data_IF_695040275228
#
_entry.id   IF_695040275228
#
_cell.length_a   1.000
_cell.length_b   1.000
_cell.length_c   1.000
_cell.angle_alpha   90.00
_cell.angle_beta   90.00
_cell.angle_gamma   90.00
#
_symmetry.space_group_name_H-M   'P 1'
#
loop_
_entity.id
_entity.type
_entity.pdbx_description
1 polymer ?
#
# COMPACT_ATOMS: atom_id res chain seq x y z
N UNK A 1 -44.80 42.99 -1.74
CA UNK A 1 -44.82 41.78 -1.45
C UNK A 1 -43.44 41.59 -0.80
N UNK A 2 -43.96 40.98 0.24
CA UNK A 2 -42.68 40.49 1.35
C UNK A 2 -42.73 39.15 1.11
N UNK A 3 -41.75 38.06 0.80
CA UNK A 3 -41.10 37.01 0.79
C UNK A 3 -40.81 36.45 2.36
N UNK A 4 -41.25 35.41 2.53
CA UNK A 4 -41.32 34.65 3.53
C UNK A 4 -40.57 34.14 3.47
N UNK A 5 -39.12 34.55 4.64
CA UNK A 5 -37.96 33.50 4.57
C UNK A 5 -38.09 32.53 5.65
N UNK A 6 -38.43 30.93 5.18
CA UNK A 6 -38.56 30.34 5.90
C UNK A 6 -37.19 29.64 6.65
N UNK A 7 -37.51 29.22 8.24
CA UNK A 7 -37.00 29.20 10.02
C UNK A 7 -36.25 27.79 9.33
N UNK A 8 -35.08 27.31 9.06
CA UNK A 8 -34.14 26.59 8.74
C UNK A 8 -34.37 25.52 10.61
N UNK A 9 -35.12 26.22 11.38
CA UNK A 9 -35.28 24.70 12.51
C UNK A 9 -36.64 24.19 12.77
N UNK A 10 -37.44 24.55 11.34
CA UNK A 10 -38.58 23.84 11.31
C UNK A 10 -38.34 22.28 10.45
N UNK A 11 -37.16 22.07 9.83
CA UNK A 11 -37.07 21.38 8.83
C UNK A 11 -36.43 20.17 10.06
N UNK A 12 -36.03 20.16 10.81
CA UNK A 12 -35.31 19.06 11.49
C UNK A 12 -36.21 17.90 12.71
N UNK A 13 -37.16 18.58 12.47
CA UNK A 13 -38.23 18.25 13.25
C UNK A 13 -39.08 16.88 12.55
N UNK A 14 -39.46 17.29 11.24
CA UNK A 14 -40.03 15.83 10.26
C UNK A 14 -39.34 14.34 9.75
N UNK A 15 -38.12 14.35 10.17
CA UNK A 15 -37.77 12.80 10.19
C UNK A 15 -37.39 11.85 11.16
N UNK A 16 -38.05 12.55 12.25
CA UNK A 16 -38.41 11.62 13.77
C UNK A 16 -39.30 11.01 13.99
N UNK A 17 -40.45 10.79 13.00
CA UNK A 17 -41.63 10.43 12.51
C UNK A 17 -42.26 9.08 11.93
N UNK A 18 -41.24 8.93 11.09
CA UNK A 18 -41.39 8.04 10.02
C UNK A 18 -41.27 6.53 10.18
N UNK A 19 -40.49 6.32 11.26
CA UNK A 19 -39.83 5.04 11.76
C UNK A 19 -40.30 4.40 12.77
N UNK A 20 -41.55 4.34 13.36
CA UNK A 20 -42.35 4.02 13.98
C UNK A 20 -43.38 2.92 13.69
N UNK A 21 -43.66 2.51 12.16
CA UNK A 21 -45.38 2.08 11.43
C UNK A 21 -44.55 0.96 10.64
N UNK A 22 -43.33 -0.05 10.75
CA UNK A 22 -43.46 -0.98 10.10
C UNK A 22 -42.75 -1.93 10.62
N UNK A 23 -43.93 -2.40 12.10
CA UNK A 23 -43.82 -3.92 12.44
C UNK A 23 -44.91 -4.77 11.74
N UNK A 24 -45.05 -6.14 11.39
CA UNK A 24 -45.50 -7.05 11.49
C UNK A 24 -45.91 -7.65 9.88
N UNK A 25 -45.09 -8.29 9.31
CA UNK A 25 -46.03 -9.98 8.98
C UNK A 25 -44.84 -10.70 8.76
N UNK A 26 -45.09 -12.28 8.79
CA UNK A 26 -43.78 -12.85 9.27
C UNK A 26 -44.83 -14.10 8.17
N UNK A 27 -44.12 -14.43 6.98
CA UNK A 27 -43.90 -15.35 5.93
C UNK A 27 -42.80 -16.10 5.27
N UNK A 28 -42.21 -16.63 4.59
CA UNK A 28 -42.64 -18.67 4.85
C UNK A 28 -41.35 -19.09 4.36
N UNK A 29 -40.96 -20.14 4.91
CA UNK A 29 -40.04 -21.31 4.09
C UNK A 29 -41.13 -21.85 3.10
N UNK A 30 -40.19 -21.81 2.05
CA UNK A 30 -39.90 -23.51 2.18
C UNK A 30 -38.98 -24.09 1.06
N UNK A 31 -38.48 -25.17 0.89
CA UNK A 31 -37.30 -26.00 0.10
C UNK A 31 -36.07 -26.36 0.83
N UNK A 32 -36.23 -27.62 0.85
CA UNK A 32 -35.23 -28.85 0.62
C UNK A 32 -35.33 -29.07 -0.72
N UNK A 33 -33.98 -29.02 -1.35
CA UNK A 33 -33.88 -29.74 -2.37
C UNK A 33 -32.72 -30.64 -2.51
N UNK A 34 -32.71 -32.18 -2.42
CA UNK A 34 -31.68 -33.19 -2.62
C UNK A 34 -31.06 -33.13 -3.78
N UNK A 35 -30.07 -33.42 -4.30
CA UNK A 35 -29.23 -33.91 -5.26
C UNK A 35 -27.84 -34.16 -4.65
N UNK A 36 -26.52 -35.23 -4.81
CA UNK A 36 -26.79 -36.97 -4.89
C UNK A 36 -26.35 -36.42 -6.39
N UNK A 37 -25.28 -36.87 -6.90
CA UNK A 37 -24.88 -37.40 -8.77
C UNK A 37 -23.83 -37.28 -8.55
N UNK A 38 -22.64 -38.54 -8.47
CA UNK A 38 -21.62 -39.38 -9.32
C UNK A 38 -20.68 -38.94 -9.40
N UNK A 39 -19.34 -39.33 -8.68
CA UNK A 39 -17.72 -39.58 -9.18
C UNK A 39 -17.97 -40.90 -9.98
N UNK A 40 -16.94 -40.37 -10.93
CA UNK A 40 -16.44 -41.44 -11.34
C UNK A 40 -14.70 -41.83 -11.51
N UNK A 41 -14.31 -42.49 -10.68
CA UNK A 41 -13.53 -43.46 -11.23
C UNK A 41 -12.43 -43.97 -12.66
N UNK A 42 -11.23 -43.62 -12.13
CA UNK A 42 -9.97 -44.36 -12.61
C UNK A 42 -9.65 -44.64 -14.36
N UNK A 43 -8.44 -44.04 -14.48
CA UNK A 43 -7.48 -44.87 -15.75
C UNK A 43 -5.92 -43.86 -15.40
N UNK A 44 -5.04 -44.91 -15.11
CA UNK A 44 -3.93 -46.01 -14.94
C UNK A 44 -4.11 -46.00 -16.66
N UNK A 45 -2.61 -44.79 -16.79
CA UNK A 45 -2.07 -45.20 -18.38
C UNK A 45 -0.22 -45.07 -18.24
N UNK A 46 0.49 -46.08 -17.79
CA UNK A 46 1.02 -46.03 -18.49
C UNK A 46 2.98 -45.53 -18.34
N UNK A 47 3.86 -46.18 -17.62
CA UNK A 47 5.23 -46.40 -17.94
C UNK A 47 5.57 -46.37 -19.55
N UNK A 48 6.28 -44.94 -19.96
CA UNK A 48 7.18 -45.61 -20.52
C UNK A 48 8.31 -45.22 -20.12
N UNK A 49 9.40 -46.56 -20.80
CA UNK A 49 10.80 -46.08 -20.77
C UNK A 49 11.66 -45.50 -22.05
N UNK A 50 12.09 -44.83 -21.76
CA UNK A 50 12.99 -44.02 -23.03
C UNK A 50 14.51 -44.17 -23.05
N UNK A 51 14.82 -45.31 -23.06
CA UNK A 51 16.55 -45.47 -23.93
C UNK A 51 17.35 -44.38 -24.04
N UNK A 52 18.54 -44.95 -23.17
CA UNK A 52 19.67 -43.52 -23.16
C UNK A 52 19.94 -43.41 -24.86
N UNK A 53 20.53 -42.26 -25.40
CA UNK A 53 20.88 -42.08 -26.27
C UNK A 53 22.17 -40.93 -26.32
N UNK A 54 23.28 -41.53 -26.85
CA UNK A 54 23.97 -41.14 -27.74
C UNK A 54 24.96 -39.66 -27.30
N UNK A 55 26.05 -39.95 -26.48
CA UNK A 55 27.37 -39.01 -26.97
C UNK A 55 27.65 -37.77 -27.95
N UNK A 56 27.27 -36.86 -28.12
CA UNK A 56 27.91 -35.85 -28.89
C UNK A 56 28.56 -34.91 -28.49
N UNK A 57 30.69 -34.67 -28.73
CA UNK A 57 31.01 -33.90 -28.01
C UNK A 57 31.03 -32.49 -28.64
N UNK A 58 30.98 -31.44 -27.89
CA UNK A 58 30.89 -30.11 -28.22
C UNK A 58 32.21 -29.64 -27.27
N UNK A 59 33.03 -29.41 -28.07
CA UNK A 59 34.21 -27.85 -27.14
C UNK A 59 33.62 -27.08 -26.56
N UNK A 60 34.33 -27.30 -24.89
CA UNK A 60 33.60 -26.71 -24.25
C UNK A 60 34.77 -25.16 -24.17
N UNK A 61 33.87 -24.31 -24.72
CA UNK A 61 34.56 -23.31 -24.97
C UNK A 61 34.46 -22.05 -23.00
N UNK A 62 35.17 -21.57 -22.65
CA UNK A 62 35.62 -20.80 -21.12
C UNK A 62 34.35 -20.08 -20.72
N UNK A 63 33.37 -20.60 -20.84
CA UNK A 63 32.07 -19.26 -20.29
C UNK A 63 32.50 -18.85 -18.72
N UNK A 64 32.89 -17.47 -19.17
CA UNK A 64 32.82 -16.64 -18.49
C UNK A 64 31.49 -16.42 -17.08
N UNK A 65 31.13 -16.94 -16.00
CA UNK A 65 30.24 -16.71 -15.37
C UNK A 65 29.62 -15.49 -15.41
N UNK A 66 28.88 -15.07 -15.76
CA UNK A 66 27.92 -13.94 -15.90
C UNK A 66 26.36 -14.46 -15.76
N UNK A 67 26.21 -15.17 -14.31
CA UNK A 67 24.86 -15.81 -13.59
C UNK A 67 25.37 -15.07 -11.98
N UNK A 68 24.63 -13.73 -11.61
CA UNK A 68 25.05 -13.55 -10.67
C UNK A 68 24.58 -14.45 -9.61
N UNK A 69 25.33 -15.42 -9.00
CA UNK A 69 25.12 -16.39 -7.91
C UNK A 69 24.48 -15.48 -6.67
N UNK A 70 23.71 -15.40 -6.18
CA UNK A 70 23.09 -14.84 -5.19
C UNK A 70 23.61 -15.19 -4.25
N UNK A 71 25.36 -14.95 -3.74
CA UNK A 71 25.21 -16.13 -2.62
C UNK A 71 24.38 -15.93 -1.64
N UNK A 72 24.51 -17.22 -1.15
CA UNK A 72 23.24 -17.13 0.51
C UNK A 72 24.51 -16.69 1.31
N UNK A 73 24.63 -15.88 1.60
CA UNK A 73 25.26 -15.07 3.12
C UNK A 73 24.18 -15.58 4.81
N UNK A 74 24.96 -16.34 5.31
CA UNK A 74 24.74 -16.23 6.48
C UNK A 74 24.83 -15.22 7.27
N UNK A 75 24.24 -15.20 8.30
CA UNK A 75 23.84 -13.78 9.73
C UNK A 75 25.29 -13.52 9.63
N UNK A 76 26.52 -14.09 9.80
CA UNK A 76 27.83 -13.55 9.96
C UNK A 76 28.25 -12.94 8.77
N UNK A 77 27.91 -13.44 7.56
CA UNK A 77 28.87 -13.38 6.64
C UNK A 77 27.89 -11.65 6.23
N UNK A 78 26.64 -11.53 6.10
CA UNK A 78 26.06 -10.62 6.07
C UNK A 78 26.72 -9.24 6.98
N UNK A 79 27.00 -9.21 8.34
CA UNK A 79 27.83 -8.77 9.12
C UNK A 79 29.07 -7.78 8.66
N UNK A 80 29.54 -9.06 8.54
CA UNK A 80 31.29 -9.08 7.81
C UNK A 80 31.45 -8.51 6.75
N UNK A 81 29.98 -8.47 5.29
CA UNK A 81 29.94 -8.00 4.26
C UNK A 81 29.96 -6.43 4.64
N UNK A 82 28.46 -5.89 5.31
CA UNK A 82 28.57 -5.14 5.89
C UNK A 82 29.65 -3.76 6.36
N UNK A 83 30.81 -4.70 7.05
CA UNK A 83 31.47 -3.57 7.87
C UNK A 83 32.75 -3.94 6.62
N UNK A 84 32.94 -4.57 5.63
CA UNK A 84 33.83 -4.41 4.51
C UNK A 84 33.37 -3.45 3.40
N UNK A 85 31.82 -3.46 3.30
CA UNK A 85 31.53 -2.03 2.68
C UNK A 85 31.48 -1.13 3.18
N UNK A 86 31.97 -0.77 4.64
CA UNK A 86 31.64 0.56 5.50
C UNK A 86 29.55 1.05 6.03
N UNK A 87 29.36 0.06 5.50
CA UNK A 87 27.49 0.17 5.48
C UNK A 87 27.23 -0.35 6.78
N UNK A 88 27.94 -0.75 7.65
CA UNK A 88 28.20 -1.24 9.19
C UNK A 88 28.01 0.11 9.89
N UNK A 89 28.66 1.41 9.43
CA UNK A 89 28.37 2.55 10.09
C UNK A 89 27.01 2.92 10.03
N UNK A 90 26.50 2.96 9.07
CA UNK A 90 24.50 3.53 8.82
C UNK A 90 23.72 2.77 10.45
N UNK A 91 23.47 1.59 11.25
CA UNK A 91 22.76 1.10 11.97
C UNK A 91 23.37 2.45 13.23
N UNK A 92 21.79 2.50 13.94
CA UNK A 92 21.80 3.15 15.40
C UNK A 92 22.93 2.23 15.73
N UNK A 93 23.42 3.14 17.52
CA UNK A 93 24.66 2.10 18.01
C UNK A 93 24.22 1.32 18.83
N UNK A 94 22.82 1.19 19.49
CA UNK A 94 22.69 0.22 20.32
C UNK A 94 22.60 -1.39 19.10
N UNK A 95 21.99 -1.29 18.24
CA UNK A 95 22.28 -2.44 16.61
C UNK A 95 23.59 -2.43 16.48
N UNK A 96 24.68 -2.02 15.68
CA UNK A 96 25.93 -2.19 16.05
C UNK A 96 26.26 -2.83 17.11
N UNK A 97 26.60 -2.19 17.82
CA UNK A 97 26.54 -3.26 19.64
C UNK A 97 26.25 -4.34 19.84
N UNK A 98 25.16 -4.49 19.35
CA UNK A 98 25.06 -5.86 19.45
C UNK A 98 25.22 -7.17 18.25
N UNK A 99 25.16 -6.42 17.31
CA UNK A 99 25.73 -6.90 16.02
C UNK A 99 27.35 -7.53 15.96
N UNK A 100 27.87 -6.19 16.82
CA UNK A 100 29.57 -6.63 16.83
C UNK A 100 29.67 -7.86 18.03
N UNK A 101 29.12 -8.15 19.19
CA UNK A 101 29.13 -8.67 20.40
C UNK A 101 28.73 -9.98 19.85
N UNK A 102 27.84 -10.50 18.75
CA UNK A 102 27.16 -11.36 18.45
C UNK A 102 28.37 -11.96 17.32
N UNK A 103 28.88 -11.35 16.39
CA UNK A 103 29.70 -11.71 15.03
C UNK A 103 30.65 -11.48 14.69
N UNK A 104 31.42 -9.90 15.22
CA UNK A 104 32.41 -9.84 15.03
C UNK A 104 33.79 -9.74 16.03
N UNK A 105 33.78 -10.31 16.98
CA UNK A 105 34.39 -10.56 18.40
C UNK A 105 35.69 -11.41 17.67
N UNK A 106 36.24 -11.22 17.93
CA UNK A 106 38.08 -11.41 17.80
C UNK A 106 37.60 -13.22 18.90
N UNK A 107 36.96 -14.05 18.69
CA UNK A 107 37.14 -14.91 19.46
C UNK A 107 35.60 -16.02 19.21
N UNK A 108 35.02 -16.62 20.38
CA UNK A 108 33.76 -17.51 19.98
C UNK A 108 32.82 -16.24 20.46
N UNK A 109 31.84 -16.38 19.27
CA UNK A 109 30.43 -15.11 19.21
C UNK A 109 29.85 -15.27 20.78
N UNK A 110 29.74 -14.40 21.34
CA UNK A 110 28.66 -14.13 22.76
C UNK A 110 26.86 -14.60 23.00
N UNK A 111 26.87 -15.34 23.47
CA UNK A 111 25.48 -15.78 23.61
C UNK A 111 24.48 -14.82 23.90
N UNK A 112 23.10 -14.77 23.44
CA UNK A 112 21.84 -13.62 23.74
C UNK A 112 21.75 -13.59 25.65
N UNK A 113 22.90 -14.08 26.26
CA UNK A 113 22.16 -13.68 27.37
C UNK A 113 23.52 -12.90 27.94
N UNK A 114 24.92 -13.15 27.59
CA UNK A 114 26.29 -12.56 28.02
C UNK A 114 25.84 -10.93 27.16
N UNK A 115 25.65 -11.16 26.03
CA UNK A 115 25.34 -9.64 25.15
C UNK A 115 24.21 -8.56 26.24
N UNK A 116 23.17 -9.32 26.63
CA UNK A 116 22.23 -8.71 27.35
C UNK A 116 22.76 -8.13 28.95
N UNK A 117 23.76 -9.25 29.38
CA UNK A 117 24.37 -8.30 30.52
C UNK A 117 25.81 -7.06 29.99
N UNK A 118 26.16 -7.40 28.99
CA UNK A 118 27.20 -6.50 28.65
C UNK A 118 26.58 -5.06 28.33
N UNK A 119 25.44 -5.28 28.20
CA UNK A 119 24.74 -4.00 27.03
C UNK A 119 23.86 -3.23 28.21
N UNK A 120 23.87 -3.44 29.45
CA UNK A 120 23.57 -2.75 30.62
C UNK A 120 22.19 -3.39 31.32
N UNK A 121 21.99 -4.70 31.04
CA UNK A 121 21.37 -5.94 31.69
C UNK A 121 20.10 -5.76 31.19
N UNK A 122 20.17 -5.95 29.49
CA UNK A 122 18.85 -5.72 29.37
C UNK A 122 17.99 -7.20 28.63
N UNK A 123 17.19 -7.33 28.53
CA UNK A 123 16.01 -8.64 28.34
C UNK A 123 16.94 -9.28 26.90
N UNK A 124 17.00 -10.75 26.87
CA UNK A 124 17.39 -11.69 26.23
C UNK A 124 16.27 -11.34 24.82
N UNK A 125 14.81 -11.32 25.02
CA UNK A 125 13.87 -10.79 23.95
C UNK A 125 14.12 -9.05 23.07
N UNK A 126 14.69 -8.25 24.25
CA UNK A 126 15.29 -6.98 23.37
C UNK A 126 16.40 -6.96 22.44
N UNK A 127 17.35 -8.00 22.92
CA UNK A 127 19.03 -8.45 22.46
C UNK A 127 18.19 -8.96 20.90
N UNK A 128 17.38 -9.76 20.84
CA UNK A 128 16.74 -10.56 19.60
C UNK A 128 15.64 -9.46 18.84
N UNK A 129 15.40 -8.34 19.65
CA UNK A 129 14.61 -7.38 18.71
C UNK A 129 15.81 -6.22 18.09
N UNK A 130 16.52 -6.19 18.90
CA UNK A 130 18.05 -5.79 18.04
C UNK A 130 18.69 -5.98 17.14
N UNK A 131 19.02 -7.34 17.32
CA UNK A 131 19.42 -7.98 16.57
C UNK A 131 18.79 -7.78 14.68
N UNK A 132 17.44 -8.60 14.99
CA UNK A 132 16.18 -8.69 14.12
C UNK A 132 16.43 -7.46 13.16
N UNK A 133 16.24 -6.21 14.02
CA UNK A 133 16.11 -4.87 13.36
C UNK A 133 17.66 -4.47 12.82
N UNK A 134 18.41 -4.82 13.28
CA UNK A 134 20.09 -4.62 12.79
C UNK A 134 20.40 -5.12 11.24
N UNK A 135 20.03 -6.66 11.07
CA UNK A 135 20.15 -7.58 10.02
C UNK A 135 18.87 -7.55 9.09
N UNK A 136 17.87 -6.84 9.42
CA UNK A 136 17.11 -6.13 8.33
C UNK A 136 17.88 -5.05 7.77
N UNK A 137 18.20 -4.46 8.30
CA UNK A 137 18.35 -2.94 8.26
C UNK A 137 19.88 -2.71 7.06
N UNK A 138 20.40 -4.32 7.36
CA UNK A 138 21.77 -4.63 6.46
C UNK A 138 21.14 -4.82 5.60
N UNK A 139 20.40 -5.94 5.24
CA UNK A 139 20.10 -6.67 4.36
C UNK A 139 19.17 -5.65 3.19
N UNK A 140 18.71 -4.84 3.69
CA UNK A 140 17.62 -3.99 2.99
C UNK A 140 18.66 -2.57 2.00
N UNK A 141 19.72 -2.23 3.10
CA UNK A 141 21.10 -1.24 2.40
C UNK A 141 22.00 -2.58 1.17
N UNK A 142 22.09 -3.64 2.16
CA UNK A 142 22.93 -4.36 0.74
C UNK A 142 22.46 -4.78 -0.44
N UNK A 143 20.73 -4.87 0.00
CA UNK A 143 20.11 -5.58 -0.90
C UNK A 143 20.42 -6.92 -1.26
N UNK A 144 20.66 -7.56 -0.59
CA UNK A 144 21.46 -9.17 -0.58
C UNK A 144 19.72 -10.23 0.57
N UNK A 145 19.38 -10.94 -0.55
CA UNK A 145 18.72 -11.68 0.16
C UNK A 145 19.24 -13.12 1.28
N UNK A 146 18.99 -13.10 2.00
CA UNK A 146 19.14 -13.73 3.35
C UNK A 146 18.44 -15.04 3.74
N UNK A 147 18.90 -16.42 3.08
CA UNK A 147 18.17 -17.65 3.58
C UNK A 147 17.53 -17.43 4.99
N UNK A 148 16.60 -17.30 4.94
CA UNK A 148 15.63 -17.47 6.81
C UNK A 148 15.67 -18.84 6.60
N UNK A 149 16.00 -19.54 7.20
CA UNK A 149 16.05 -20.74 7.61
C UNK A 149 15.13 -20.69 8.98
N UNK A 150 13.87 -20.70 8.42
CA UNK A 150 12.63 -20.72 9.43
C UNK A 150 12.65 -22.37 9.84
N UNK A 151 12.11 -22.93 10.87
CA UNK A 151 11.65 -24.00 11.32
C UNK A 151 10.46 -23.80 11.17
N UNK A 152 9.97 -24.38 9.61
CA UNK A 152 8.71 -24.58 9.80
C UNK A 152 8.13 -25.84 10.63
N UNK A 153 6.71 -24.80 10.80
CA UNK A 153 5.77 -25.65 11.74
C UNK A 153 4.59 -26.68 10.99
N UNK A 154 4.41 -27.90 11.44
CA UNK A 154 3.68 -28.89 10.77
C UNK A 154 2.50 -28.45 10.38
N UNK A 155 1.68 -27.14 10.15
CA UNK A 155 0.97 -26.46 9.80
C UNK A 155 0.93 -26.02 8.19
N UNK A 156 2.81 -25.59 8.12
CA UNK A 156 3.21 -24.59 6.91
C UNK A 156 3.99 -25.97 6.58
N UNK A 157 4.16 -26.84 6.85
CA UNK A 157 4.27 -28.20 5.52
C UNK A 157 2.89 -28.88 5.42
N UNK A 158 1.80 -28.88 5.82
CA UNK A 158 0.82 -29.44 5.32
C UNK A 158 0.29 -28.19 4.49
N UNK A 159 0.31 -27.32 4.29
CA UNK A 159 -0.49 -25.84 3.33
C UNK A 159 1.12 -26.40 2.05
N UNK A 160 2.32 -26.43 2.20
CA UNK A 160 2.98 -26.74 1.22
C UNK A 160 2.77 -27.50 0.81
N UNK A 161 2.59 -29.07 0.96
CA UNK A 161 2.09 -30.02 0.65
C UNK A 161 0.53 -30.29 -0.02
N UNK A 162 -0.22 -29.27 0.26
CA UNK A 162 -1.52 -29.08 -0.17
C UNK A 162 -1.53 -28.10 -1.69
N UNK A 163 -0.56 -27.20 -1.72
CA UNK A 163 -0.89 -26.10 -2.85
C UNK A 163 0.37 -26.55 -3.86
N UNK A 164 1.55 -27.33 -3.15
CA UNK A 164 2.69 -27.98 -4.11
C UNK A 164 3.84 -26.84 -4.47
N UNK A 165 3.71 -25.77 -3.39
CA UNK A 165 4.48 -24.43 -3.61
C UNK A 165 4.83 -24.08 -2.16
N UNK A 166 5.82 -23.14 -1.93
CA UNK A 166 6.24 -23.05 -0.89
C UNK A 166 5.21 -22.22 0.13
N UNK A 167 5.38 -22.11 1.40
CA UNK A 167 4.50 -21.16 1.99
C UNK A 167 4.34 -19.81 1.68
N UNK A 168 5.80 -19.28 1.55
CA UNK A 168 5.88 -17.70 1.59
C UNK A 168 5.29 -17.35 0.47
N UNK A 169 5.59 -18.24 -0.16
CA UNK A 169 5.04 -17.99 -2.12
C UNK A 169 3.19 -17.64 -2.29
N UNK A 170 2.49 -19.24 -1.30
CA UNK A 170 1.08 -19.15 -0.90
C UNK A 170 1.11 -17.29 0.06
N UNK A 171 1.57 -17.11 0.66
CA UNK A 171 1.38 -16.04 1.54
C UNK A 171 1.23 -14.63 1.22
N UNK A 172 2.44 -14.29 0.22
CA UNK A 172 2.97 -13.32 -0.86
C UNK A 172 1.41 -13.21 -2.05
N UNK A 173 1.07 -14.36 -2.67
CA UNK A 173 0.51 -14.37 -3.33
C UNK A 173 -1.14 -14.13 -2.77
N UNK A 174 -1.64 -14.44 -1.94
CA UNK A 174 -2.93 -14.35 -1.36
C UNK A 174 -2.67 -12.83 -0.85
N UNK A 175 -1.80 -12.55 -0.02
CA UNK A 175 -1.51 -10.61 0.22
C UNK A 175 -1.36 -9.86 -0.71
N UNK A 176 -1.09 -10.63 -2.36
CA UNK A 176 -0.84 -9.69 -3.43
C UNK A 176 -3.03 -9.46 -4.02
N UNK A 177 -3.21 -10.90 -3.91
CA UNK A 177 -4.87 -10.39 -4.21
C UNK A 177 -5.67 -9.61 -3.40
N UNK A 178 -5.15 -8.88 -2.16
CA UNK A 178 -5.28 -8.00 -1.10
C UNK A 178 -6.42 -8.54 -0.37
N UNK A 179 -5.96 -9.82 0.33
CA UNK A 179 -6.53 -10.69 1.36
C UNK A 179 -6.00 -10.02 2.50
N UNK A 180 -7.38 -10.04 3.47
CA UNK A 180 -6.64 -9.81 5.20
C UNK A 180 -6.15 -10.96 5.35
N UNK A 181 -4.72 -10.54 6.79
CA UNK A 181 -4.04 -11.92 7.14
C UNK A 181 -5.73 -12.66 8.07
N UNK A 182 -7.02 -12.07 7.91
CA UNK A 182 -8.12 -12.96 8.90
C UNK A 182 -8.73 -13.92 7.36
N UNK A 183 -8.45 -13.39 6.65
CA UNK A 183 -9.49 -13.91 5.62
C UNK A 183 -8.13 -15.10 5.08
N UNK A 184 -6.82 -15.16 4.97
CA UNK A 184 -5.52 -15.88 4.48
C UNK A 184 -5.81 -16.72 5.46
N UNK A 185 -6.39 -16.96 7.07
CA UNK A 185 -6.12 -17.18 7.91
C UNK A 185 -7.47 -18.34 7.64
N UNK A 186 -8.59 -17.96 7.19
CA UNK A 186 -9.82 -18.33 7.04
C UNK A 186 -9.49 -19.63 5.88
N UNK A 187 -9.05 -19.22 5.11
CA UNK A 187 -8.30 -20.12 3.35
C UNK A 187 -7.69 -21.16 4.27
N UNK A 188 -6.55 -20.42 4.47
CA UNK A 188 -5.52 -21.81 5.11
C UNK A 188 -5.75 -22.29 6.19
N UNK A 189 -7.23 -22.46 6.92
CA UNK A 189 -7.69 -22.81 8.00
C UNK A 189 -6.75 -22.52 9.45
N UNK A 190 -6.11 -21.87 9.56
CA UNK A 190 -4.87 -20.74 10.60
C UNK A 190 -5.73 -19.55 11.01
N UNK A 191 -5.36 -19.67 12.45
CA UNK A 191 -5.68 -18.57 12.99
C UNK A 191 -4.91 -17.34 12.84
N UNK A 192 -5.43 -15.75 13.01
CA UNK A 192 -5.30 -14.43 12.21
C UNK A 192 -3.64 -14.48 12.96
N UNK A 193 -3.68 -14.76 14.54
CA UNK A 193 -2.23 -14.63 15.02
C UNK A 193 -0.76 -15.56 14.15
N UNK A 194 -2.13 -16.97 13.72
CA UNK A 194 -0.53 -17.64 13.14
C UNK A 194 -0.95 -17.08 11.79
N UNK A 195 -0.89 -16.48 11.20
CA UNK A 195 -0.79 -16.14 9.73
C UNK A 195 0.35 -14.65 10.24
N UNK A 196 0.36 -14.18 11.06
CA UNK A 196 1.03 -13.01 11.44
C UNK A 196 2.03 -13.25 12.06
N UNK A 197 2.18 -14.51 12.66
CA UNK A 197 3.60 -14.88 13.05
C UNK A 197 4.46 -15.69 12.10
N UNK A 198 3.37 -16.41 10.75
CA UNK A 198 4.31 -16.56 9.67
C UNK A 198 4.64 -15.40 8.53
N UNK A 199 4.02 -14.16 8.69
CA UNK A 199 4.53 -13.31 8.17
C UNK A 199 5.90 -13.26 8.67
N UNK A 200 5.72 -12.13 9.82
CA UNK A 200 6.61 -12.30 10.76
C UNK A 200 8.00 -13.06 11.09
N UNK A 201 7.88 -14.39 10.83
CA UNK A 201 9.38 -15.26 10.80
C UNK A 201 9.66 -15.20 9.40
N UNK A 202 8.93 -15.23 7.98
CA UNK A 202 8.99 -15.45 6.58
C UNK A 202 9.83 -14.32 6.07
N UNK A 203 9.54 -12.89 7.18
CA UNK A 203 9.70 -11.67 6.58
C UNK A 203 9.27 -10.92 5.14
N UNK A 204 7.77 -12.05 4.98
CA UNK A 204 6.82 -11.23 4.42
C UNK A 204 7.26 -10.00 5.06
N UNK A 205 7.25 -8.76 4.27
CA UNK A 205 7.14 -8.01 4.82
C UNK A 205 5.73 -7.48 4.86
N UNK A 206 5.35 -6.54 5.61
CA UNK A 206 3.94 -6.09 5.98
C UNK A 206 3.36 -5.58 4.45
N UNK A 207 3.07 -6.61 3.45
CA UNK A 207 1.88 -6.16 1.90
C UNK A 207 1.40 -4.87 2.58
N UNK A 208 1.23 -3.70 2.58
CA UNK A 208 0.95 -2.75 2.86
C UNK A 208 -0.48 -3.26 2.03
N UNK A 209 -1.29 -3.95 2.36
CA UNK A 209 -2.57 -4.61 1.80
C UNK A 209 -3.44 -3.16 2.69
N UNK A 210 -3.71 -1.54 2.21
CA UNK A 210 -4.27 -0.77 2.42
C UNK A 210 -5.71 -0.95 1.76
N UNK A 211 -6.34 -1.91 3.27
CA UNK A 211 -7.39 -2.67 3.14
C UNK A 211 -8.17 -1.33 3.04
N UNK A 212 -9.13 -0.41 2.52
CA UNK A 212 -9.63 0.42 2.72
C UNK A 212 -10.51 -0.08 3.35
N UNK A 213 -10.77 0.33 4.82
CA UNK A 213 -12.29 -0.78 5.56
C UNK A 213 -13.29 0.38 4.72
N UNK A 214 -14.23 -0.53 4.16
CA UNK A 214 -15.70 0.11 3.50
C UNK A 214 -16.46 1.55 4.57
N UNK A 215 -16.74 2.43 4.55
CA UNK A 215 -17.43 3.22 5.58
C UNK A 215 -18.75 3.44 6.06
N UNK A 216 -19.40 3.37 7.29
CA UNK A 216 -20.87 3.40 6.92
C UNK A 216 -21.51 4.33 5.44
N UNK A 217 -21.13 5.17 5.65
CA UNK A 217 -21.60 5.73 4.33
C UNK A 217 -21.20 5.73 2.79
N UNK A 218 -20.18 4.65 2.36
CA UNK A 218 -19.86 4.05 1.50
C UNK A 218 -21.19 2.96 1.37
N UNK A 219 -21.00 2.05 2.36
CA UNK A 219 -22.38 1.46 2.11
C UNK A 219 -23.90 1.92 1.61
N UNK A 220 -24.03 2.93 2.35
CA UNK A 220 -24.94 3.67 2.04
C UNK A 220 -25.25 3.87 0.48
N UNK A 221 -24.34 4.87 0.14
CA UNK A 221 -24.28 4.96 -1.42
C UNK A 221 -24.30 3.25 -2.19
N UNK A 222 -23.27 2.68 -1.82
CA UNK A 222 -23.87 1.43 -2.69
C UNK A 222 -24.79 0.87 -2.60
N UNK A 223 -26.02 0.84 -1.43
CA UNK A 223 -26.76 0.36 -1.36
C UNK A 223 -28.20 1.13 -2.28
N UNK A 224 -27.89 2.70 -2.23
CA UNK A 224 -28.48 3.37 -2.72
C UNK A 224 -28.57 3.38 -4.49
N UNK A 225 -27.47 3.19 -4.90
CA UNK A 225 -27.12 2.94 -6.43
C UNK A 225 -26.87 1.58 -6.71
N UNK A 226 -27.45 0.49 -5.98
CA UNK A 226 -27.09 -1.12 -5.96
C UNK A 226 -25.93 -1.08 -7.37
N UNK A 227 -25.17 -0.42 -6.49
CA UNK A 227 -23.52 -0.74 -7.27
C UNK A 227 -22.44 -0.24 -6.15
N UNK A 228 -21.28 -1.11 -6.41
CA UNK A 228 -19.99 -1.16 -5.97
C UNK A 228 -20.12 0.64 -5.66
N UNK A 229 -19.07 1.23 -4.67
CA UNK A 229 -19.06 2.71 -4.70
C UNK A 229 -17.47 3.07 -5.75
N UNK A 230 -16.24 1.75 -5.33
CA UNK A 230 -16.05 1.99 -7.00
C UNK A 230 -15.92 2.18 -8.26
N UNK A 231 -17.45 1.95 -8.63
CA UNK A 231 -17.40 1.51 -9.97
C UNK A 231 -18.57 2.92 -10.11
N UNK A 232 -19.32 3.29 -8.83
CA UNK A 232 -19.80 5.09 -9.46
C UNK A 232 -18.67 5.67 -9.23
N UNK A 233 -17.70 5.73 -8.65
CA UNK A 233 -16.53 6.76 -8.71
C UNK A 233 -16.02 6.91 -10.00
N UNK A 234 -15.48 5.26 -10.46
CA UNK A 234 -14.58 5.58 -11.95
C UNK A 234 -15.20 5.88 -12.44
N UNK A 235 -16.78 5.56 -12.89
CA UNK A 235 -17.55 5.77 -14.01
C UNK A 235 -17.91 7.47 -14.13
N UNK A 236 -17.87 8.04 -12.99
CA UNK A 236 -18.48 9.63 -12.73
C UNK A 236 -17.19 10.33 -12.90
N UNK A 237 -16.13 10.17 -12.12
CA UNK A 237 -14.82 10.81 -12.03
C UNK A 237 -14.25 10.34 -13.86
N UNK A 238 -14.12 9.54 -14.25
CA UNK A 238 -12.92 8.75 -15.50
C UNK A 238 -13.87 9.08 -16.78
N UNK A 239 -15.18 8.60 -16.68
CA UNK A 239 -15.24 8.58 -17.97
C UNK A 239 -16.86 9.64 -18.51
N UNK A 240 -17.07 10.55 -17.23
CA UNK A 240 -18.11 11.56 -17.29
C UNK A 240 -17.08 12.95 -16.52
N UNK A 241 -16.13 12.87 -16.27
CA UNK A 241 -15.10 13.89 -15.93
C UNK A 241 -15.49 15.24 -15.07
N UNK A 242 -16.61 14.74 -14.47
CA UNK A 242 -17.47 14.98 -13.45
C UNK A 242 -16.05 15.65 -12.19
N UNK A 243 -16.09 17.27 -11.67
CA UNK A 243 -15.50 17.43 -10.40
C UNK A 243 -15.72 16.42 -9.24
N UNK A 244 -14.59 16.32 -8.20
CA UNK A 244 -15.12 15.85 -6.90
C UNK A 244 -15.97 16.88 -6.34
N UNK A 245 -16.41 17.65 -6.26
CA UNK A 245 -17.73 19.05 -5.66
C UNK A 245 -18.96 18.13 -6.84
N UNK A 246 -18.82 17.82 -7.24
CA UNK A 246 -20.18 17.62 -8.61
C UNK A 246 -20.43 16.21 -8.29
N UNK A 247 -19.50 15.38 -8.00
CA UNK A 247 -19.96 14.07 -6.96
C UNK A 247 -20.08 13.86 -6.07
N UNK A 248 -19.66 14.86 -5.18
CA UNK A 248 -20.11 14.84 -3.38
C UNK A 248 -21.28 15.28 -3.81
N UNK A 249 -22.01 16.35 -4.40
CA UNK A 249 -23.07 16.85 -4.21
C UNK A 249 -24.12 15.73 -4.64
N UNK A 250 -23.49 15.03 -5.68
CA UNK A 250 -24.76 13.74 -6.40
C UNK A 250 -24.77 12.86 -5.58
N UNK A 251 -23.56 12.28 -4.15
CA UNK A 251 -23.84 11.53 -3.51
C UNK A 251 -24.30 11.52 -2.42
N UNK A 252 -24.55 13.22 -1.85
CA UNK A 252 -24.30 13.44 -0.64
C UNK A 252 -23.94 13.18 0.48
N UNK A 253 -22.08 13.75 -0.23
CA UNK A 253 -21.50 13.11 0.94
C UNK A 253 -20.03 14.60 0.61
N UNK A 254 -19.43 14.67 1.43
CA UNK A 254 -18.49 15.75 1.57
C UNK A 254 -17.41 15.19 0.66
N UNK A 255 -16.89 16.42 -0.22
CA UNK A 255 -15.85 16.19 -1.50
C UNK A 255 -14.48 15.33 -0.50
N UNK A 256 -14.15 16.04 0.46
CA UNK A 256 -12.88 14.93 1.15
C UNK A 256 -13.24 13.65 1.11
N UNK A 257 -14.76 13.30 1.37
CA UNK A 257 -14.88 11.81 1.33
C UNK A 257 -14.86 11.30 0.03
N UNK A 258 -15.11 12.04 -0.94
CA UNK A 258 -14.98 11.17 -2.13
C UNK A 258 -13.33 11.20 -2.84
N UNK A 259 -12.67 12.22 -2.01
CA UNK A 259 -11.05 12.52 -2.26
C UNK A 259 -10.53 10.81 -1.72
N UNK A 260 -10.79 10.70 -0.11
CA UNK A 260 -10.05 9.85 0.21
C UNK A 260 -11.08 8.23 -0.35
N UNK A 261 -11.90 8.27 -0.93
CA UNK A 261 -12.73 7.14 -1.06
C UNK A 261 -12.07 6.64 -2.45
N UNK A 262 -11.06 7.97 -3.79
CA UNK A 262 -10.75 7.81 -4.76
C UNK A 262 -9.42 7.34 -4.86
N UNK A 263 -8.41 8.01 -3.29
CA UNK A 263 -7.29 7.15 -3.36
C UNK A 263 -6.92 5.97 -2.65
N UNK A 264 -8.25 5.37 -1.95
CA UNK A 264 -8.37 4.57 -1.12
C UNK A 264 -8.30 3.29 -2.47
N UNK A 265 -9.22 3.38 -3.56
CA UNK A 265 -9.64 2.78 -4.23
C UNK A 265 -8.25 2.52 -5.78
N UNK A 266 -7.47 3.23 -5.29
CA UNK A 266 -6.34 3.39 -6.29
C UNK A 266 -6.47 4.30 -7.14
N UNK A 267 -7.89 5.46 -7.24
CA UNK A 267 -7.62 6.00 -8.57
C UNK A 267 -7.36 7.30 -8.03
N UNK A 268 -6.01 7.97 -9.07
CA UNK A 268 -5.19 8.56 -9.29
C UNK A 268 -5.91 9.75 -9.55
N UNK A 269 -5.59 10.92 -8.92
CA UNK A 269 -5.81 11.98 -8.72
C UNK A 269 -5.93 13.00 -9.87
N UNK A 270 -6.54 13.26 -10.71
CA UNK A 270 -6.53 14.33 -11.40
C UNK A 270 -5.14 14.93 -11.51
N UNK A 271 -4.24 15.15 -12.02
CA UNK A 271 -3.25 16.04 -12.34
C UNK A 271 -3.92 17.47 -12.74
N UNK A 272 -3.55 19.35 -12.14
CA UNK A 272 -3.84 20.41 -11.79
C UNK A 272 -4.46 20.87 -13.31
N UNK A 273 -3.65 20.37 -14.22
CA UNK A 273 -4.02 20.61 -16.02
C UNK A 273 -4.90 20.20 -16.40
N UNK A 274 -5.05 18.85 -16.13
CA UNK A 274 -6.59 17.89 -16.30
C UNK A 274 -7.94 18.17 -15.85
N UNK A 275 -7.71 19.29 -14.16
CA UNK A 275 -8.54 19.81 -13.71
C UNK A 275 -8.85 20.87 -14.07
N UNK A 276 -8.09 21.36 -14.73
CA UNK A 276 -8.48 22.93 -15.60
C UNK A 276 -9.11 22.63 -16.84
N UNK A 277 -8.74 22.18 -17.85
CA UNK A 277 -9.32 21.64 -19.07
C UNK A 277 -10.56 21.10 -18.53
N UNK A 278 -11.07 20.53 -17.59
CA UNK A 278 -12.07 19.96 -17.34
C UNK A 278 -12.93 20.98 -16.62
N UNK A 279 -12.34 21.91 -15.95
CA UNK A 279 -13.46 23.20 -15.91
C UNK A 279 -13.02 24.24 -16.19
N UNK A 280 -12.61 24.47 -17.87
CA UNK A 280 -12.77 25.18 -19.09
C UNK A 280 -13.95 24.49 -19.77
N UNK A 281 -14.40 23.35 -19.52
CA UNK A 281 -15.62 22.93 -20.49
C UNK A 281 -16.79 23.70 -19.92
N UNK A 282 -16.59 23.77 -18.07
CA UNK A 282 -18.23 24.99 -18.17
C UNK A 282 -17.90 26.15 -17.94
N UNK A 283 -19.02 26.28 -19.59
CA UNK A 283 -18.92 28.35 -19.83
C UNK A 283 -18.51 29.15 -18.38
N UNK A 284 -19.32 28.65 -17.26
CA UNK A 284 -19.52 29.89 -16.35
C UNK A 284 -18.34 30.02 -15.65
N UNK A 285 -17.38 28.84 -15.37
CA UNK A 285 -16.32 28.73 -14.80
C UNK A 285 -14.79 29.27 -15.84
N UNK A 286 -14.80 29.20 -16.84
CA UNK A 286 -14.09 29.81 -17.88
C UNK A 286 -13.91 31.31 -18.32
N UNK A 287 -15.98 31.56 -17.96
CA UNK A 287 -15.77 32.95 -17.64
C UNK A 287 -15.12 33.65 -16.47
N UNK A 288 -15.53 33.28 -15.31
CA UNK A 288 -14.86 33.36 -14.21
C UNK A 288 -13.77 33.42 -14.52
N UNK A 289 -12.38 32.17 -15.21
CA UNK A 289 -11.65 32.51 -15.06
C UNK A 289 -11.01 33.39 -15.92
N UNK A 290 -11.28 33.71 -16.75
CA UNK A 290 -10.81 35.05 -18.16
C UNK A 290 -10.99 36.11 -17.24
N UNK A 291 -11.82 36.48 -16.64
CA UNK A 291 -12.04 37.54 -15.86
C UNK A 291 -11.02 37.67 -15.01
N UNK A 292 -11.05 36.90 -13.98
CA UNK A 292 -9.74 36.97 -13.04
C UNK A 292 -8.46 36.93 -13.49
N UNK A 293 -8.28 36.28 -14.88
CA UNK A 293 -6.63 36.45 -15.68
C UNK A 293 -6.90 37.75 -15.65
N UNK A 294 -7.78 38.17 -16.59
CA UNK A 294 -7.51 39.94 -16.78
C UNK A 294 -7.22 40.83 -15.97
N UNK A 295 -7.93 40.56 -14.50
CA UNK A 295 -7.92 41.41 -13.48
C UNK A 295 -6.44 41.20 -13.24
N UNK A 296 -5.85 40.35 -12.71
CA UNK A 296 -4.07 39.57 -12.32
C UNK A 296 -3.33 40.62 -13.63
N UNK A 297 -3.82 40.27 -14.54
CA UNK A 297 -2.93 41.27 -15.71
C UNK A 297 -3.08 42.45 -15.73
N UNK A 298 -3.99 43.14 -15.42
CA UNK A 298 -4.17 44.99 -14.80
C UNK A 298 -3.07 44.75 -13.54
N UNK A 299 -3.68 44.08 -13.12
CA UNK A 299 -3.06 44.41 -11.82
C UNK A 299 -1.26 44.48 -11.86
N UNK A 300 -1.02 43.52 -12.66
CA UNK A 300 0.62 43.57 -12.59
C UNK A 300 0.92 44.67 -13.72
N UNK A 301 0.63 45.14 -14.57
CA UNK A 301 0.45 45.81 -15.40
C UNK A 301 0.58 47.71 -15.01
N UNK A 302 -0.68 47.47 -14.07
CA UNK A 302 -0.05 48.85 -12.94
C UNK A 302 1.21 48.53 -11.66
N UNK A 303 1.46 47.80 -11.44
CA UNK A 303 2.61 47.61 -10.62
C UNK A 303 3.71 47.81 -11.66
N UNK A 304 3.86 46.90 -12.98
CA UNK A 304 5.28 47.13 -13.01
C UNK A 304 5.25 48.58 -13.96
N UNK A 305 4.27 49.63 -14.43
CA UNK A 305 4.15 50.36 -14.86
C UNK A 305 4.69 51.73 -13.29
N UNK A 306 4.37 51.23 -11.99
CA UNK A 306 4.59 51.85 -11.12
C UNK A 306 6.17 51.51 -10.87
N UNK A 307 6.76 50.43 -10.74
CA UNK A 307 8.43 50.21 -11.02
C UNK A 307 9.17 50.67 -11.97
N UNK A 308 8.61 51.34 -13.11
CA UNK A 308 9.43 51.82 -14.09
C UNK A 308 9.28 53.26 -14.13
N UNK A 309 8.07 53.72 -13.26
CA UNK A 309 8.73 55.37 -12.75
C UNK A 309 8.42 55.93 -12.38
N UNK A 310 8.88 54.95 -11.34
CA UNK A 310 9.90 55.03 -9.91
C UNK A 310 11.72 55.01 -10.28
N UNK A 311 12.09 54.46 -11.01
CA UNK A 311 13.05 53.74 -11.39
C UNK A 311 13.85 55.08 -12.29
N UNK A 312 12.87 55.67 -13.34
CA UNK A 312 12.60 57.26 -13.78
C UNK A 312 13.37 57.90 -12.74
N UNK A 313 12.08 58.27 -11.79
CA UNK A 313 12.70 59.26 -10.92
C UNK A 313 13.92 58.79 -10.02
N UNK A 314 14.17 57.80 -10.27
CA UNK A 314 15.90 57.26 -9.48
C UNK A 314 16.90 57.74 -9.96
N UNK A 315 16.85 57.47 -11.59
CA UNK A 315 17.75 57.79 -12.75
C UNK A 315 18.11 59.41 -12.69
N UNK A 316 16.33 59.42 -12.75
CA UNK A 316 16.77 61.92 -12.62
C UNK A 316 17.57 62.26 -11.65
N UNK A 317 17.32 61.78 -10.32
CA UNK A 317 17.90 62.12 -9.16
C UNK A 317 19.49 61.81 -9.31
N UNK A 318 19.80 60.31 -9.90
CA UNK A 318 21.46 60.30 -9.88
C UNK A 318 22.08 61.34 -10.78
N UNK A 319 21.51 61.45 -12.00
CA UNK A 319 21.79 62.68 -12.59
C UNK A 319 21.82 63.73 -12.26
N UNK A 320 21.15 64.05 -11.19
CA UNK A 320 20.83 65.70 -10.75
C UNK A 320 22.01 66.12 -9.96
N UNK A 321 22.35 64.29 -9.17
CA UNK A 321 23.47 65.21 -8.37
C UNK A 321 24.66 64.97 -8.84
N UNK A 322 25.04 64.56 -10.26
CA UNK A 322 25.96 64.25 -11.25
C UNK A 322 26.62 65.76 -11.31
N UNK A 323 25.53 66.37 -11.46
CA UNK A 323 25.80 68.06 -12.24
C UNK A 323 26.23 68.84 -10.97
#
# INVERSE_FOLDING_TARGET
MRGHELDPRIIRVRIGKALSEFREEPQKSPGEVNSSVESPAVSDLSSVDVSNGTSTGYEVLPHTPTIAEKTQLDAAGLVALARKKEVFNSLPERQKTTLDYLYLQEGAPLCLKEVGKRMGGITIESVRKLKKKGLRKLKNILNVQLPLVVNKTQAMRQIEAEYGVPIDQVLKDLASEGLSKTEIGKRLHASRRTIKDWFDKLDIGEVEVKKFRRTSLMLEVEQRFKKPAEQILRKKYTDQKKGLVAIAQELAVDENTVRRWLDSFGISARTHQEAMEIALLDPKKREKITRKTKETRRKLSISLRRHHAKRREEADREISLSV
#
